data_IF_993900695715
#
_entry.id   IF_993900695715
#
_cell.length_a   1.000
_cell.length_b   1.000
_cell.length_c   1.000
_cell.angle_alpha   90.00
_cell.angle_beta   90.00
_cell.angle_gamma   90.00
#
_symmetry.space_group_name_H-M   'P 1'
#
loop_
_entity.id
_entity.type
_entity.pdbx_description
1 polymer ?
#
# COMPACT_ATOMS: atom_id res chain seq x y z
N UNK A 1 37.50 5.31 75.44
CA UNK A 1 36.57 7.23 76.50
C UNK A 1 35.75 7.47 74.42
N UNK A 2 34.54 6.62 74.41
CA UNK A 2 33.03 7.78 74.38
C UNK A 2 33.49 8.99 73.59
N UNK A 3 32.83 9.32 72.47
CA UNK A 3 31.23 9.47 72.74
C UNK A 3 31.12 9.36 70.71
N UNK A 4 30.06 8.79 69.77
CA UNK A 4 29.29 9.21 69.56
C UNK A 4 28.69 10.71 68.90
N UNK A 5 28.09 10.52 67.59
CA UNK A 5 26.53 11.53 67.07
C UNK A 5 27.39 12.67 66.46
N UNK A 6 27.17 12.96 65.22
CA UNK A 6 26.07 13.43 64.86
C UNK A 6 25.56 13.49 62.81
N UNK A 7 24.93 12.76 62.64
CA UNK A 7 24.42 13.15 60.67
C UNK A 7 23.98 14.51 60.72
N UNK A 8 24.63 15.20 59.84
CA UNK A 8 23.43 16.60 59.52
C UNK A 8 22.83 15.88 57.90
N UNK A 9 21.87 15.73 57.55
CA UNK A 9 20.56 15.66 56.65
C UNK A 9 20.59 16.69 56.54
N UNK A 10 19.91 17.18 55.28
CA UNK A 10 19.32 18.07 54.86
C UNK A 10 20.42 19.22 54.04
N UNK A 11 20.47 19.88 52.68
CA UNK A 11 19.17 19.58 52.02
C UNK A 11 19.51 20.31 50.72
N UNK A 12 18.87 20.16 49.47
CA UNK A 12 19.11 20.43 47.84
C UNK A 12 18.99 21.42 47.69
N UNK A 13 19.56 22.66 47.26
CA UNK A 13 19.13 23.77 46.60
C UNK A 13 19.72 24.19 45.27
N UNK A 14 18.94 23.96 44.33
CA UNK A 14 19.41 24.92 43.03
C UNK A 14 20.38 25.56 42.41
N UNK A 15 21.28 24.94 41.96
CA UNK A 15 22.10 25.80 40.73
C UNK A 15 21.42 24.93 39.52
N UNK A 16 20.41 25.55 39.37
CA UNK A 16 19.47 25.26 37.86
C UNK A 16 20.05 26.00 37.15
N UNK A 17 20.78 25.53 36.34
CA UNK A 17 21.36 25.58 34.65
C UNK A 17 19.75 25.00 34.08
N UNK A 18 19.19 26.12 33.80
CA UNK A 18 18.03 25.58 32.91
C UNK A 18 17.76 24.86 31.33
N UNK A 19 17.54 23.58 31.18
CA UNK A 19 17.24 23.28 30.77
C UNK A 19 16.13 22.37 31.15
N UNK A 20 14.74 23.26 31.32
CA UNK A 20 13.54 22.81 31.73
C UNK A 20 13.37 21.06 31.78
N UNK A 21 13.18 20.35 32.85
CA UNK A 21 12.68 19.02 32.75
C UNK A 21 11.76 18.91 31.20
N UNK A 22 11.22 19.73 31.29
CA UNK A 22 10.12 19.59 29.82
C UNK A 22 10.40 19.69 28.73
N UNK A 23 11.81 20.77 28.22
CA UNK A 23 12.50 20.68 27.54
C UNK A 23 12.96 19.74 27.04
N UNK A 24 13.74 18.63 28.42
CA UNK A 24 14.49 17.52 28.03
C UNK A 24 13.32 16.61 27.75
N UNK A 25 12.43 16.68 28.37
CA UNK A 25 11.11 15.51 27.56
C UNK A 25 10.93 16.15 26.22
N UNK A 26 10.69 17.16 25.65
CA UNK A 26 9.95 17.46 24.66
C UNK A 26 10.94 17.06 23.34
N UNK A 27 12.16 17.21 23.61
CA UNK A 27 13.17 17.03 22.95
C UNK A 27 13.36 15.38 22.47
N UNK A 28 13.34 14.50 23.41
CA UNK A 28 13.04 13.25 23.69
C UNK A 28 11.53 13.25 22.64
N UNK A 29 10.67 13.31 23.21
CA UNK A 29 9.31 13.18 22.45
C UNK A 29 9.48 13.66 21.02
N UNK A 30 10.20 14.90 20.65
CA UNK A 30 10.53 15.03 18.74
C UNK A 30 11.49 14.04 18.28
N UNK A 31 12.46 13.87 19.25
CA UNK A 31 13.10 12.25 18.50
C UNK A 31 12.48 11.37 18.82
N UNK A 32 12.01 10.89 19.11
CA UNK A 32 10.81 9.72 19.04
C UNK A 32 10.05 9.84 18.02
N UNK A 33 9.24 10.78 17.87
CA UNK A 33 8.37 11.47 16.60
C UNK A 33 8.95 11.52 15.43
N UNK A 34 10.24 12.01 15.28
CA UNK A 34 10.60 11.99 14.16
C UNK A 34 11.34 10.67 13.57
N UNK A 35 11.42 9.76 14.45
CA UNK A 35 12.10 8.47 14.31
C UNK A 35 10.75 7.49 13.83
N UNK A 36 9.76 7.84 14.69
CA UNK A 36 8.02 7.12 14.00
C UNK A 36 8.02 7.84 13.29
N UNK A 37 7.82 9.27 12.59
CA UNK A 37 7.38 9.54 11.47
C UNK A 37 8.44 8.85 10.32
N UNK A 38 9.77 8.80 10.31
CA UNK A 38 10.60 8.28 9.20
C UNK A 38 10.15 7.23 8.67
N UNK A 39 9.23 6.09 9.92
CA UNK A 39 9.48 4.79 9.58
C UNK A 39 7.93 4.92 8.63
N UNK A 40 6.89 6.23 8.46
CA UNK A 40 5.94 6.22 8.22
C UNK A 40 5.82 6.26 6.58
N UNK A 41 6.11 5.17 5.39
CA UNK A 41 6.06 5.82 3.93
C UNK A 41 5.03 6.88 3.20
N UNK A 42 5.18 7.04 2.78
CA UNK A 42 3.72 8.40 2.12
C UNK A 42 3.35 7.49 1.23
N UNK A 43 1.74 6.63 1.58
CA UNK A 43 0.72 6.19 1.43
C UNK A 43 0.29 5.95 -0.10
N UNK A 44 0.78 7.39 -0.88
CA UNK A 44 0.43 7.89 -2.21
C UNK A 44 1.45 8.42 -3.53
N UNK A 45 2.41 7.58 -3.29
CA UNK A 45 3.31 7.80 -4.16
C UNK A 45 3.30 7.37 -5.96
N UNK A 46 3.51 8.39 -6.66
CA UNK A 46 3.15 7.78 -7.69
C UNK A 46 4.62 6.90 -8.37
N UNK A 47 3.69 5.57 -9.29
CA UNK A 47 5.19 4.96 -9.61
C UNK A 47 5.78 5.53 -10.74
N UNK A 48 7.37 5.69 -10.71
CA UNK A 48 8.16 5.62 -12.13
C UNK A 48 8.42 4.39 -12.76
N UNK A 49 8.31 3.89 -13.76
CA UNK A 49 8.63 2.82 -14.82
C UNK A 49 9.65 2.79 -15.36
N UNK A 50 10.55 1.90 -15.84
CA UNK A 50 11.55 2.17 -16.57
C UNK A 50 11.46 3.10 -18.02
N UNK A 51 12.27 3.98 -18.13
CA UNK A 51 12.24 4.93 -19.32
C UNK A 51 11.61 4.48 -20.37
N UNK A 52 11.57 3.19 -20.72
CA UNK A 52 11.17 2.63 -22.16
C UNK A 52 9.48 2.13 -22.32
N UNK A 53 9.26 2.04 -20.89
CA UNK A 53 7.51 2.11 -20.40
C UNK A 53 7.03 3.86 -20.83
N UNK A 54 8.04 4.92 -20.71
CA UNK A 54 7.51 6.06 -20.78
C UNK A 54 7.48 6.98 -22.23
N UNK A 55 8.17 6.11 -23.04
CA UNK A 55 8.68 6.38 -24.44
C UNK A 55 7.47 6.04 -25.47
N UNK A 56 6.25 4.92 -24.95
CA UNK A 56 5.63 4.32 -25.84
C UNK A 56 4.37 5.22 -26.62
N UNK A 57 4.50 6.80 -25.94
CA UNK A 57 3.55 7.44 -27.18
C UNK A 57 2.33 6.67 -27.78
N UNK A 58 1.21 6.34 -27.30
CA UNK A 58 0.17 6.17 -27.82
C UNK A 58 -0.68 5.55 -26.98
N UNK A 59 -0.66 4.26 -26.20
CA UNK A 59 -1.50 3.41 -25.25
C UNK A 59 -0.48 3.31 -23.99
N UNK A 60 -0.12 4.56 -23.32
CA UNK A 60 0.66 4.75 -22.39
C UNK A 60 -0.08 3.60 -21.21
N UNK A 61 1.29 2.81 -20.71
CA UNK A 61 1.16 2.47 -19.56
C UNK A 61 0.79 3.31 -18.52
N UNK A 62 -0.23 2.98 -18.11
CA UNK A 62 -0.96 4.07 -16.49
C UNK A 62 -0.34 3.73 -15.22
N UNK A 63 -0.49 4.61 -14.62
CA UNK A 63 0.09 4.33 -12.91
C UNK A 63 -1.45 4.64 -12.50
N UNK A 64 -1.70 3.73 -11.87
CA UNK A 64 -2.60 4.10 -10.65
C UNK A 64 -2.73 4.62 -9.39
N UNK A 65 -3.42 5.48 -8.94
CA UNK A 65 -2.96 5.67 -7.85
C UNK A 65 -4.58 5.68 -7.03
N UNK A 66 -4.30 5.94 -5.42
CA UNK A 66 -5.25 6.00 -4.46
C UNK A 66 -6.17 7.34 -5.35
N UNK A 67 -5.99 7.98 -5.44
CA UNK A 67 -7.06 9.39 -6.09
C UNK A 67 -7.58 8.94 -7.45
N UNK A 68 -6.98 8.52 -8.32
CA UNK A 68 -7.22 8.55 -9.83
C UNK A 68 -7.56 7.00 -10.30
N UNK A 69 -7.09 6.20 -9.47
CA UNK A 69 -7.32 4.91 -10.47
C UNK A 69 -8.77 4.44 -10.49
N UNK A 70 -9.60 4.86 -10.13
CA UNK A 70 -11.12 4.59 -10.92
C UNK A 70 -11.59 5.44 -12.23
N UNK A 71 -11.07 6.72 -12.28
CA UNK A 71 -11.14 7.37 -12.90
C UNK A 71 -10.33 7.54 -14.13
N UNK A 72 -9.20 6.56 -14.26
CA UNK A 72 -8.49 6.49 -15.34
C UNK A 72 -8.96 5.09 -15.79
N UNK A 73 -9.69 3.78 -15.11
CA UNK A 73 -9.99 2.58 -15.57
C UNK A 73 -10.89 3.15 -16.43
N UNK A 74 -12.03 3.75 -15.65
CA UNK A 74 -13.40 3.79 -16.09
C UNK A 74 -13.17 5.41 -17.05
N UNK A 75 -12.25 5.93 -17.87
CA UNK A 75 -12.13 6.67 -18.74
C UNK A 75 -12.11 5.89 -20.04
N UNK A 76 -11.98 4.87 -20.40
CA UNK A 76 -11.48 4.18 -21.64
C UNK A 76 -12.88 3.56 -21.90
N UNK A 77 -14.09 3.87 -21.02
CA UNK A 77 -15.39 3.26 -21.80
C UNK A 77 -16.08 4.49 -22.04
N UNK A 78 -17.21 4.42 -23.11
CA UNK A 78 -18.11 5.15 -23.58
C UNK A 78 -19.08 5.43 -22.80
N UNK A 79 -20.18 6.14 -22.51
CA UNK A 79 -21.27 6.14 -21.63
C UNK A 79 -22.57 4.90 -22.31
N UNK A 80 -22.35 4.76 -23.68
CA UNK A 80 -23.42 3.43 -24.19
C UNK A 80 -22.74 2.29 -24.66
N UNK A 81 -21.34 2.65 -24.66
CA UNK A 81 -20.17 1.02 -25.17
C UNK A 81 -21.29 -0.37 -24.57
N UNK A 82 -21.85 -1.03 -25.30
CA UNK A 82 -22.12 -2.59 -24.89
C UNK A 82 -20.92 -3.77 -25.11
N UNK A 83 -19.94 -3.19 -25.55
CA UNK A 83 -18.57 -4.15 -25.47
C UNK A 83 -17.83 -3.73 -24.27
N UNK A 84 -17.17 -4.51 -23.20
CA UNK A 84 -16.10 -4.12 -22.13
C UNK A 84 -14.86 -3.98 -23.02
N UNK A 85 -14.36 -2.59 -22.26
CA UNK A 85 -12.90 -2.37 -22.62
C UNK A 85 -12.20 -3.49 -21.57
N UNK A 86 -10.99 -3.46 -22.41
CA UNK A 86 -9.92 -5.02 -21.41
C UNK A 86 -9.37 -4.07 -21.14
N UNK A 87 -8.99 -4.27 -19.62
CA UNK A 87 -7.59 -3.71 -18.75
C UNK A 87 -6.58 -4.65 -18.11
N UNK A 88 -5.66 -4.43 -18.21
CA UNK A 88 -4.13 -5.54 -17.32
C UNK A 88 -3.35 -4.59 -16.31
N UNK A 89 -3.63 -4.93 -15.23
CA UNK A 89 -3.08 -3.96 -14.03
C UNK A 89 -2.20 -5.37 -13.50
N UNK A 90 -0.71 -4.64 -13.51
CA UNK A 90 0.46 -5.30 -12.74
C UNK A 90 0.24 -4.98 -11.54
N UNK A 91 0.00 -5.57 -10.72
CA UNK A 91 -0.01 -5.99 -9.56
C UNK A 91 1.63 -5.51 -9.07
N UNK A 92 2.23 -5.55 -8.60
CA UNK A 92 3.44 -5.16 -7.64
C UNK A 92 3.86 -4.67 -6.77
N UNK A 93 5.17 -5.00 -6.39
CA UNK A 93 5.55 -4.59 -4.79
C UNK A 93 7.22 -4.34 -4.68
N UNK A 94 7.58 -4.09 -5.63
CA UNK A 94 9.05 -3.19 -5.78
C UNK A 94 10.02 -4.11 -4.40
N UNK A 95 10.95 -3.27 -3.75
CA UNK A 95 11.88 -3.72 -3.36
C UNK A 95 11.29 -4.77 -1.91
N UNK A 96 10.06 -3.70 -1.09
CA UNK A 96 9.52 -3.77 0.42
C UNK A 96 8.36 -5.27 -0.31
N UNK A 97 7.56 -5.07 -0.47
CA UNK A 97 6.31 -6.20 -0.71
C UNK A 97 6.36 -7.28 -1.52
N UNK A 98 7.57 -6.66 -2.41
CA UNK A 98 7.94 -8.15 -3.23
C UNK A 98 9.46 -8.73 -2.84
N UNK A 99 9.94 -8.21 -2.36
CA UNK A 99 11.71 -8.74 -1.35
C UNK A 99 12.61 -8.19 -2.52
N UNK A 100 12.34 -7.74 -3.33
CA UNK A 100 13.14 -7.13 -4.74
C UNK A 100 13.09 -8.01 -5.68
N UNK A 101 11.90 -9.24 -5.41
CA UNK A 101 12.07 -10.34 -6.95
C UNK A 101 11.06 -9.98 -8.12
N UNK A 102 10.16 -8.34 -7.67
CA UNK A 102 9.39 -8.22 -8.88
C UNK A 102 10.12 -7.38 -9.81
N UNK A 103 11.29 -7.00 -9.99
CA UNK A 103 12.70 -6.63 -11.25
C UNK A 103 11.88 -7.45 -12.43
N UNK A 104 11.62 -8.55 -12.79
CA UNK A 104 12.56 -9.20 -13.99
C UNK A 104 10.63 -9.41 -14.99
N UNK A 105 9.81 -9.37 -13.62
CA UNK A 105 7.99 -9.04 -14.06
C UNK A 105 7.89 -7.91 -14.75
N UNK A 106 8.45 -6.92 -14.13
CA UNK A 106 8.11 -5.44 -14.08
C UNK A 106 8.56 -5.03 -15.57
N UNK A 107 10.16 -5.39 -15.67
CA UNK A 107 10.88 -5.27 -17.17
C UNK A 107 10.19 -6.45 -18.13
N UNK A 108 9.19 -7.08 -18.36
CA UNK A 108 8.78 -8.02 -18.94
C UNK A 108 7.46 -7.42 -19.61
N UNK A 109 6.64 -6.97 -18.50
CA UNK A 109 5.26 -5.94 -18.50
C UNK A 109 5.98 -4.50 -19.20
N UNK A 110 7.13 -3.79 -19.08
CA UNK A 110 7.31 -2.54 -19.74
C UNK A 110 7.46 -3.00 -21.27
N UNK A 111 8.30 -4.20 -21.52
CA UNK A 111 8.74 -4.67 -22.94
C UNK A 111 7.63 -4.96 -23.25
N UNK A 112 6.47 -5.81 -23.28
CA UNK A 112 4.62 -6.05 -23.37
C UNK A 112 3.78 -4.86 -24.07
N UNK A 113 3.75 -3.64 -22.79
CA UNK A 113 3.30 -2.36 -23.04
C UNK A 113 3.94 -1.63 -24.22
N UNK A 114 5.39 -1.88 -24.52
CA UNK A 114 6.06 -1.20 -25.70
C UNK A 114 5.29 -2.21 -26.90
N UNK A 115 5.61 -3.11 -26.73
CA UNK A 115 5.35 -4.11 -27.91
C UNK A 115 3.48 -3.88 -28.44
N UNK A 116 2.63 -3.35 -27.23
CA UNK A 116 1.42 -3.44 -27.51
C UNK A 116 0.76 -1.94 -27.99
N UNK A 117 1.51 -0.82 -27.69
CA UNK A 117 1.36 0.66 -27.86
C UNK A 117 0.54 0.56 -29.43
N UNK A 118 1.34 0.07 -30.60
CA UNK A 118 0.82 0.26 -31.59
C UNK A 118 -0.56 -0.76 -32.52
N UNK A 119 -0.40 -2.16 -31.16
CA UNK A 119 -2.05 -2.45 -31.09
C UNK A 119 -3.41 -2.34 -30.51
N UNK A 120 -4.30 -2.10 -31.64
CA UNK A 120 -5.10 -1.42 -31.24
C UNK A 120 -6.23 -2.48 -30.77
N UNK A 121 -6.04 -3.53 -30.64
CA UNK A 121 -6.73 -4.69 -30.04
C UNK A 121 -6.23 -5.04 -28.87
N UNK A 122 -4.67 -4.44 -28.35
CA UNK A 122 -4.51 -5.08 -26.89
C UNK A 122 -5.24 -4.30 -26.01
N UNK A 123 -4.83 -4.85 -24.36
CA UNK A 123 -5.81 -4.06 -23.54
C UNK A 123 -4.86 -2.67 -23.40
N UNK A 124 -6.10 -2.00 -22.59
CA UNK A 124 -5.36 -1.00 -21.63
C UNK A 124 -4.44 -1.59 -20.71
N UNK A 125 -3.30 -0.83 -20.29
CA UNK A 125 -2.56 -1.40 -19.24
C UNK A 125 -1.92 -0.83 -18.31
N UNK A 126 -1.96 -1.05 -17.11
CA UNK A 126 -1.81 -0.14 -15.75
C UNK A 126 -0.74 -1.00 -14.92
N UNK A 127 0.10 -0.05 -13.86
CA UNK A 127 0.60 -0.61 -12.92
C UNK A 127 -0.38 -0.02 -11.52
N UNK A 128 -0.25 -1.15 -10.77
CA UNK A 128 -0.57 -0.90 -9.19
C UNK A 128 0.41 -1.80 -8.51
N UNK A 129 1.38 -0.44 -7.77
CA UNK A 129 2.96 -0.61 -7.21
C UNK A 129 2.49 -0.48 -5.71
N UNK A 130 2.31 -0.96 -4.52
CA UNK A 130 2.10 -1.96 -3.68
C UNK A 130 3.13 -1.23 -2.66
N UNK A 131 4.44 -0.70 -2.81
CA UNK A 131 5.30 -0.21 -2.30
C UNK A 131 4.59 1.33 -2.34
N UNK A 132 4.29 2.10 -3.06
CA UNK A 132 4.07 3.05 -3.82
C UNK A 132 2.54 3.63 -3.26
N UNK A 133 1.56 2.73 -3.36
CA UNK A 133 0.04 2.86 -2.86
C UNK A 133 -0.15 1.93 -2.39
N UNK A 134 0.06 1.77 -1.14
CA UNK A 134 -0.30 0.51 -0.28
C UNK A 134 -1.58 0.50 0.59
N UNK A 135 -2.37 1.63 0.47
CA UNK A 135 -3.50 2.17 0.72
C UNK A 135 -4.52 1.75 -0.23
N UNK A 136 -4.46 1.39 -1.12
CA UNK A 136 -4.95 0.80 -2.53
C UNK A 136 -5.02 -0.23 -2.84
N UNK A 137 -3.52 -0.60 -2.80
CA UNK A 137 -3.12 -2.08 -2.86
C UNK A 137 -4.07 -3.36 -1.74
N UNK A 138 -4.50 -2.08 -0.36
CA UNK A 138 -4.77 -2.76 0.52
C UNK A 138 -6.35 -2.88 0.77
N UNK A 139 -6.65 -2.06 -0.11
CA UNK A 139 -8.25 -1.71 -0.34
C UNK A 139 -8.61 -2.46 -1.29
N UNK A 140 -7.94 -3.09 -2.28
CA UNK A 140 -8.59 -4.23 -3.15
C UNK A 140 -8.01 -5.75 -2.47
N UNK A 141 -7.02 -5.80 -1.50
CA UNK A 141 -6.38 -6.70 -1.03
C UNK A 141 -5.84 -7.49 -2.35
N UNK A 142 -4.88 -6.53 -2.81
CA UNK A 142 -4.57 -7.15 -4.03
C UNK A 142 -2.64 -7.27 -3.58
N UNK A 143 -1.80 -8.44 -3.74
CA UNK A 143 -1.16 -8.96 -3.32
C UNK A 143 -0.32 -9.05 -4.26
N UNK A 144 1.14 -8.41 -4.78
CA UNK A 144 2.11 -8.52 -5.65
C UNK A 144 2.65 -10.20 -5.46
N UNK A 145 3.51 -10.74 -6.69
CA UNK A 145 2.92 -10.43 -7.94
C UNK A 145 1.90 -11.00 -8.48
N UNK A 146 0.91 -10.09 -9.11
CA UNK A 146 -0.51 -10.79 -9.81
C UNK A 146 -0.68 -9.97 -10.98
N UNK A 147 -1.43 -10.31 -12.02
CA UNK A 147 -1.49 -9.83 -13.11
C UNK A 147 -3.27 -9.41 -12.74
N UNK A 148 -3.97 -8.52 -13.08
CA UNK A 148 -5.48 -8.52 -12.78
C UNK A 148 -5.60 -7.84 -14.21
N UNK A 149 -7.18 -8.82 -14.58
CA UNK A 149 -7.48 -8.47 -15.78
C UNK A 149 -8.96 -8.17 -15.69
N UNK A 150 -9.56 -6.82 -16.18
CA UNK A 150 -10.59 -6.34 -16.09
C UNK A 150 -11.21 -6.53 -17.46
N UNK A 151 -12.58 -6.45 -17.23
CA UNK A 151 -13.60 -6.19 -18.03
C UNK A 151 -14.82 -5.03 -17.59
N UNK A 152 -13.89 -3.46 -18.34
CA UNK A 152 -14.49 -2.60 -17.78
C UNK A 152 -15.73 -2.24 -18.71
N UNK A 153 -17.39 -2.18 -18.30
CA UNK A 153 -18.21 -1.57 -18.71
C UNK A 153 -18.91 -0.13 -18.42
N UNK A 154 -19.61 0.65 -18.73
CA UNK A 154 -19.68 1.72 -18.29
C UNK A 154 -20.83 1.23 -16.89
N UNK A 155 -21.18 2.38 -16.06
CA UNK A 155 -21.88 2.31 -14.64
C UNK A 155 -23.37 2.43 -15.59
N UNK A 156 -24.28 1.31 -15.05
CA UNK A 156 -23.95 0.58 -13.96
C UNK A 156 -24.45 -0.91 -14.02
N UNK A 157 -23.00 -1.10 -15.33
CA UNK A 157 -22.98 -2.47 -15.41
C UNK A 157 -21.35 -2.89 -14.39
N UNK A 158 -21.71 -4.20 -13.87
CA UNK A 158 -20.56 -4.66 -12.79
C UNK A 158 -19.17 -4.72 -14.06
N UNK A 159 -18.24 -4.69 -12.70
CA UNK A 159 -17.03 -4.72 -13.51
C UNK A 159 -16.47 -6.47 -13.43
N UNK A 160 -15.87 -7.21 -14.53
CA UNK A 160 -15.17 -8.33 -14.12
C UNK A 160 -13.91 -8.43 -13.70
N UNK A 161 -13.82 -8.86 -12.79
CA UNK A 161 -12.40 -9.31 -12.35
C UNK A 161 -11.80 -10.34 -12.65
N UNK A 162 -10.82 -10.74 -13.08
CA UNK A 162 -10.20 -12.20 -13.04
C UNK A 162 -8.47 -11.67 -12.57
N UNK A 163 -7.47 -12.41 -11.56
CA UNK A 163 -6.75 -12.39 -11.26
C UNK A 163 -6.16 -13.37 -11.09
N UNK A 164 -4.64 -13.49 -11.46
CA UNK A 164 -3.64 -14.91 -12.23
C UNK A 164 -2.07 -14.29 -11.12
N UNK A 165 -2.11 -15.23 -10.55
CA UNK A 165 -1.03 -14.73 -9.61
C UNK A 165 0.51 -15.13 -10.98
N UNK A 166 1.28 -14.49 -11.09
CA UNK A 166 2.46 -14.41 -11.45
C UNK A 166 4.00 -15.49 -11.20
N UNK A 167 4.40 -15.42 -11.73
CA UNK A 167 5.95 -16.20 -11.28
C UNK A 167 6.74 -15.54 -11.12
N UNK A 168 7.81 -15.15 -10.05
CA UNK A 168 8.96 -13.50 -10.52
C UNK A 168 10.19 -14.13 -11.10
N UNK A 169 10.10 -15.09 -11.10
CA UNK A 169 11.60 -16.07 -11.97
C UNK A 169 10.94 -16.20 -13.32
N UNK A 170 9.86 -16.62 -13.56
CA UNK A 170 9.80 -17.26 -15.07
C UNK A 170 8.62 -16.67 -16.10
N UNK A 171 8.38 -15.26 -15.31
CA UNK A 171 7.37 -14.25 -16.19
C UNK A 171 8.18 -13.51 -17.47
N UNK A 172 7.79 -13.46 -18.62
CA UNK A 172 8.50 -12.48 -19.37
C UNK A 172 7.59 -12.56 -20.25
N UNK A 173 8.26 -11.54 -21.37
CA UNK A 173 7.21 -10.93 -22.65
C UNK A 173 6.61 -12.05 -23.00
N UNK A 174 6.52 -13.42 -23.63
CA UNK A 174 6.04 -14.43 -24.19
C UNK A 174 5.16 -14.80 -23.10
N UNK A 175 4.90 -14.56 -21.83
CA UNK A 175 3.65 -15.23 -20.91
C UNK A 175 2.83 -14.07 -21.37
N UNK A 176 2.61 -12.80 -21.15
CA UNK A 176 1.60 -11.61 -21.80
C UNK A 176 0.98 -11.86 -23.05
N UNK A 177 1.45 -12.38 -24.34
CA UNK A 177 1.66 -12.35 -25.66
C UNK A 177 0.66 -14.14 -25.44
N UNK A 178 1.49 -15.15 -25.34
CA UNK A 178 0.91 -15.70 -25.08
C UNK A 178 -0.56 -16.18 -24.59
N UNK A 179 -0.54 -15.39 -22.66
CA UNK A 179 -1.79 -15.25 -22.45
C UNK A 179 -3.21 -14.40 -23.28
N UNK A 180 -2.40 -13.42 -24.13
CA UNK A 180 -3.44 -12.57 -24.92
C UNK A 180 -3.46 -13.44 -26.12
N UNK A 181 -3.01 -13.80 -27.06
CA UNK A 181 -3.19 -14.48 -28.11
C UNK A 181 -4.36 -16.15 -27.95
N UNK A 182 -3.89 -16.40 -26.70
CA UNK A 182 -4.63 -17.92 -26.50
C UNK A 182 -5.96 -17.33 -25.71
N UNK A 183 -6.57 -16.39 -25.36
CA UNK A 183 -7.54 -15.69 -24.58
C UNK A 183 -7.69 -16.76 -23.32
N UNK A 184 -6.74 -17.53 -22.91
CA UNK A 184 -6.87 -18.59 -21.94
C UNK A 184 -7.20 -17.54 -20.13
N UNK A 185 -6.37 -16.48 -20.32
CA UNK A 185 -7.42 -15.45 -19.09
C UNK A 185 -8.58 -15.78 -18.73
N UNK A 186 -9.40 -15.39 -20.22
CA UNK A 186 -11.47 -16.07 -19.65
C UNK A 186 -11.40 -16.69 -19.03
N UNK A 187 -10.58 -17.96 -19.05
CA UNK A 187 -11.24 -19.02 -18.54
C UNK A 187 -10.72 -19.18 -16.70
N UNK A 188 -10.24 -18.20 -16.35
CA UNK A 188 -9.48 -17.72 -14.85
C UNK A 188 -11.17 -17.62 -14.06
N UNK A 189 -11.54 -18.21 -13.09
CA UNK A 189 -12.48 -17.80 -12.06
C UNK A 189 -12.78 -15.82 -12.12
N UNK A 190 -13.68 -15.48 -12.11
CA UNK A 190 -14.34 -14.34 -11.69
C UNK A 190 -13.96 -13.82 -10.25
N UNK A 191 -13.31 -13.08 -9.87
CA UNK A 191 -13.07 -12.85 -8.47
C UNK A 191 -14.52 -11.69 -7.82
N UNK A 192 -15.04 -12.71 -7.30
CA UNK A 192 -16.39 -11.90 -6.45
C UNK A 192 -16.05 -11.80 -4.92
N UNK A 193 -14.78 -11.28 -4.28
CA UNK A 193 -14.42 -11.09 -2.86
C UNK A 193 -15.19 -9.96 -2.43
N UNK A 194 -15.32 -9.74 -1.33
CA UNK A 194 -15.68 -8.56 -0.54
C UNK A 194 -14.71 -7.32 -0.90
N UNK A 195 -13.73 -7.68 -1.10
CA UNK A 195 -12.42 -6.60 -1.42
C UNK A 195 -12.49 -6.07 -3.40
N UNK A 196 -13.46 -6.86 -4.09
CA UNK A 196 -13.85 -6.28 -4.64
C UNK A 196 -13.45 -5.38 -5.33
N UNK A 197 -13.05 -4.20 -5.99
CA UNK A 197 -12.85 -2.98 -6.24
C UNK A 197 -13.82 -2.18 -6.49
N UNK A 198 -14.85 -2.90 -7.74
CA UNK A 198 -16.10 -1.95 -8.13
C UNK A 198 -17.05 -2.18 -7.17
N UNK A 199 -17.43 -3.82 -7.21
CA UNK A 199 -18.81 -4.12 -7.00
C UNK A 199 -18.44 -4.94 -5.40
N UNK A 200 -17.65 -4.87 -4.81
CA UNK A 200 -17.56 -5.63 -3.73
C UNK A 200 -18.24 -4.94 -2.27
N UNK A 201 -18.25 -5.59 -1.19
CA UNK A 201 -19.31 -5.09 -0.29
C UNK A 201 -18.78 -3.54 0.07
N UNK A 202 -17.19 -3.63 0.62
CA UNK A 202 -16.43 -2.41 0.87
C UNK A 202 -16.48 -1.11 0.00
N UNK A 203 -16.53 -1.84 -1.55
CA UNK A 203 -16.33 -1.04 -2.83
C UNK A 203 -17.89 -0.35 -2.59
N UNK A 204 -18.77 -1.03 -2.17
CA UNK A 204 -20.29 -0.31 -2.32
C UNK A 204 -20.22 0.47 -1.11
N UNK A 205 -19.98 0.42 0.18
CA UNK A 205 -20.31 1.19 0.98
C UNK A 205 -19.53 2.01 1.63
N UNK A 206 -18.21 2.17 0.54
CA UNK A 206 -17.44 3.51 0.86
C UNK A 206 -15.92 3.39 2.10
N UNK A 207 -16.02 1.34 1.96
CA UNK A 207 -15.49 1.77 2.88
C UNK A 207 -14.11 1.17 2.77
N UNK A 208 -13.90 0.50 1.55
CA UNK A 208 -12.92 -0.08 0.79
C UNK A 208 -11.34 1.19 1.26
N UNK A 209 -11.28 2.28 0.81
CA UNK A 209 -10.46 3.42 1.10
C UNK A 209 -10.49 3.55 2.84
N UNK A 210 -11.13 3.60 3.86
CA UNK A 210 -11.05 3.62 4.94
C UNK A 210 -10.15 2.45 5.66
N UNK A 211 -11.06 1.05 5.13
CA UNK A 211 -10.47 -0.39 5.32
C UNK A 211 -8.70 0.16 4.53
N UNK A 212 -8.31 0.54 3.59
CA UNK A 212 -6.97 0.51 2.91
C UNK A 212 -6.20 0.91 4.04
N UNK A 213 -6.31 2.32 4.21
CA UNK A 213 -5.51 2.59 5.72
C UNK A 213 -5.67 2.25 6.87
N UNK A 214 -6.73 1.47 7.44
CA UNK A 214 -6.47 0.73 8.22
C UNK A 214 -5.58 -0.34 7.86
N UNK A 215 -5.86 -1.08 7.57
CA UNK A 215 -4.52 -2.55 7.03
C UNK A 215 -2.70 -1.30 7.08
N UNK A 216 -3.10 -0.89 6.44
CA UNK A 216 -1.83 -0.07 5.95
C UNK A 216 -1.24 0.42 7.19
N UNK A 217 -2.03 0.98 8.18
CA UNK A 217 -1.48 1.69 9.37
C UNK A 217 -0.79 0.42 10.46
N UNK A 218 -1.73 -0.60 10.32
CA UNK A 218 -1.43 -1.92 11.44
C UNK A 218 -0.09 -2.64 10.40
N UNK A 219 0.23 -2.75 9.14
CA UNK A 219 1.44 -3.54 8.50
C UNK A 219 2.54 -2.32 8.84
N UNK A 220 2.41 -0.96 8.97
CA UNK A 220 3.60 0.08 9.02
C UNK A 220 4.10 0.39 10.32
N UNK A 221 3.18 -0.12 11.32
CA UNK A 221 3.71 0.06 13.01
C UNK A 221 4.14 -1.29 13.44
N UNK A 222 5.57 -1.06 13.76
CA UNK A 222 6.46 -1.67 14.06
C UNK A 222 5.76 -2.73 15.36
N UNK A 223 6.27 -3.80 15.74
CA UNK A 223 5.68 -4.91 16.70
C UNK A 223 5.91 -4.38 18.32
N UNK A 224 6.97 -3.70 18.11
CA UNK A 224 7.67 -2.41 19.33
C UNK A 224 6.48 -1.91 19.83
N UNK A 225 5.85 -1.10 18.90
CA UNK A 225 5.28 0.39 19.53
C UNK A 225 3.88 -0.33 20.04
N UNK A 226 3.69 -1.71 19.15
CA UNK A 226 2.25 -2.18 19.73
C UNK A 226 2.71 -2.43 21.47
N UNK A 227 3.59 -3.46 21.76
CA UNK A 227 4.12 -4.04 22.74
C UNK A 227 4.44 -2.49 24.02
N UNK A 228 4.51 -1.36 23.53
CA UNK A 228 5.06 -0.19 24.49
C UNK A 228 3.44 0.16 24.58
N UNK A 229 2.47 0.55 23.59
CA UNK A 229 1.24 0.63 23.87
C UNK A 229 0.53 0.09 24.54
N UNK A 230 0.61 -1.28 24.86
CA UNK A 230 -0.18 -2.21 25.87
C UNK A 230 0.27 -1.69 27.10
N UNK A 231 1.56 -1.77 27.58
CA UNK A 231 2.18 -1.35 28.41
C UNK A 231 1.79 0.09 29.31
N UNK A 232 1.59 0.75 28.18
CA UNK A 232 1.10 2.14 28.83
C UNK A 232 -0.50 1.74 29.09
N UNK A 233 -1.19 1.31 28.59
CA UNK A 233 -2.72 1.08 29.01
C UNK A 233 -2.56 0.36 30.15
N UNK A 234 -2.29 -1.14 30.44
CA UNK A 234 -1.95 -2.18 31.41
C UNK A 234 -1.93 -1.41 32.80
N UNK A 235 -0.82 -0.36 32.66
CA UNK A 235 0.09 0.17 33.86
C UNK A 235 -1.60 1.84 34.16
N UNK A 236 -1.57 2.07 32.78
CA UNK A 236 -3.10 3.33 33.33
C UNK A 236 -4.49 2.61 33.90
N UNK A 237 -5.13 1.18 33.74
CA UNK A 237 -5.75 0.25 34.44
C UNK A 237 -5.59 0.21 35.84
N UNK A 238 -4.12 -0.27 35.67
CA UNK A 238 -3.83 -0.97 37.52
C UNK A 238 -3.91 0.59 38.08
N UNK A 239 -3.48 1.82 37.91
CA UNK A 239 -3.22 2.98 38.62
C UNK A 239 -4.57 3.56 38.38
N UNK A 240 -6.14 3.41 37.89
CA UNK A 240 -7.32 3.78 38.09
C UNK A 240 -8.25 2.64 38.34
N UNK A 241 -7.47 1.23 39.14
CA UNK A 241 -7.73 -0.05 39.47
C UNK A 241 -7.65 0.23 41.04
N UNK A 242 -6.41 1.05 41.60
CA UNK A 242 -5.48 1.35 42.93
C UNK A 242 -5.31 2.42 42.78
N UNK A 243 -6.21 3.55 43.29
CA UNK A 243 -5.81 4.98 43.73
C UNK A 243 -5.35 5.33 45.00
N UNK A 244 -5.08 4.46 45.36
CA UNK A 244 -4.20 4.47 47.25
C UNK A 244 -3.48 4.28 47.40
N UNK A 245 -2.59 4.00 46.64
CA UNK A 245 -1.00 4.34 46.68
C UNK A 245 -0.26 5.84 46.06
#
# INVERSE_FOLDING_TARGET
MRFSTISLLALPALAAAQESPLDQAMAQAQYYFDKISSYIPNPNKAHTPEAAAAKAGGKTLNILTLNDWEKTIRSSVKPAATTPEEWWILVTGGNTTCFGQCGKMEKAFNETALLWSANPAAPHLAYLNCDNQPVLCNSWSAGPPALWILDVLPKPAPVTVRTRRLNTTNTEVKTFTDLLSSQSYKELEVYEGVFHPFDGFFAKSGLATPLGYFFWIFAVIPSWLFMIGISFASRSIMLAINPEE
#
